data_IF_189420599089
#
_entry.id   IF_189420599089
#
_cell.length_a   1.000
_cell.length_b   1.000
_cell.length_c   1.000
_cell.angle_alpha   90.00
_cell.angle_beta   90.00
_cell.angle_gamma   90.00
#
_symmetry.space_group_name_H-M   'P 1'
#
loop_
_entity.id
_entity.type
_entity.pdbx_description
1 polymer ?
#
# COMPACT_ATOMS: atom_id res chain seq x y z
N UNK A 1 30.06 -3.59 10.14
CA UNK A 1 30.05 -4.76 11.36
C UNK A 1 29.78 -6.14 10.79
N UNK A 2 31.37 -6.20 10.20
CA UNK A 2 31.79 -7.61 9.38
C UNK A 2 32.14 -9.01 10.21
N UNK A 3 31.02 -9.76 9.89
CA UNK A 3 31.32 -10.97 10.55
C UNK A 3 31.94 -11.24 12.37
N UNK A 4 30.78 -11.16 12.89
CA UNK A 4 30.58 -12.21 13.71
C UNK A 4 30.68 -13.79 13.47
N UNK A 5 31.87 -14.06 14.00
CA UNK A 5 32.08 -15.92 13.59
C UNK A 5 31.21 -16.85 14.56
N UNK A 6 30.00 -16.78 14.50
CA UNK A 6 29.04 -17.89 15.04
C UNK A 6 29.67 -19.05 15.77
N UNK A 7 30.19 -19.49 14.53
CA UNK A 7 30.82 -20.74 14.54
C UNK A 7 31.95 -21.23 15.79
N UNK A 8 32.51 -19.97 16.24
CA UNK A 8 33.95 -20.22 16.97
C UNK A 8 33.00 -19.15 18.50
N UNK A 9 32.32 -18.90 18.52
CA UNK A 9 31.34 -18.26 19.75
C UNK A 9 31.01 -19.82 20.94
N UNK A 10 31.45 -19.12 22.53
CA UNK A 10 31.03 -20.09 23.42
C UNK A 10 29.99 -19.96 23.60
N UNK A 11 29.21 -20.88 23.91
CA UNK A 11 27.63 -20.87 23.91
C UNK A 11 27.51 -19.79 25.11
N UNK A 12 28.37 -19.31 25.84
CA UNK A 12 27.87 -18.72 27.33
C UNK A 12 27.92 -16.91 26.48
N UNK A 13 29.08 -16.37 25.18
CA UNK A 13 29.12 -15.89 24.47
C UNK A 13 27.80 -15.59 23.65
N UNK A 14 27.22 -16.74 23.24
CA UNK A 14 25.63 -16.73 22.61
C UNK A 14 24.95 -16.03 23.12
N UNK A 15 24.76 -16.78 24.46
CA UNK A 15 23.25 -16.35 25.53
C UNK A 15 23.78 -14.37 26.07
N UNK A 16 24.90 -14.28 26.07
CA UNK A 16 25.31 -12.93 26.90
C UNK A 16 25.18 -12.16 25.69
N UNK A 17 25.34 -12.31 24.63
CA UNK A 17 24.92 -11.79 22.94
C UNK A 17 23.50 -11.58 23.10
N UNK A 18 22.37 -12.82 23.71
CA UNK A 18 21.13 -12.39 23.20
C UNK A 18 20.07 -12.06 24.21
N UNK A 19 21.10 -11.92 25.36
CA UNK A 19 20.66 -10.96 26.81
C UNK A 19 20.85 -9.33 26.46
N UNK A 20 21.90 -9.16 25.66
CA UNK A 20 21.88 -7.75 25.47
C UNK A 20 21.36 -7.32 24.39
N UNK A 21 20.83 -8.33 23.20
CA UNK A 21 19.98 -7.60 22.32
C UNK A 21 18.38 -7.65 22.68
N UNK A 22 17.74 -8.40 23.59
CA UNK A 22 16.35 -8.26 24.37
C UNK A 22 16.55 -7.12 25.76
N UNK A 23 17.81 -6.84 26.20
CA UNK A 23 18.04 -5.32 26.74
C UNK A 23 17.80 -3.91 25.88
N UNK A 24 19.15 -4.63 24.87
CA UNK A 24 18.15 -3.27 23.88
C UNK A 24 16.84 -3.44 23.14
N UNK A 25 16.68 -4.18 22.56
CA UNK A 25 14.93 -4.00 22.67
C UNK A 25 14.65 -3.68 23.53
N UNK A 26 13.99 -3.84 24.49
CA UNK A 26 13.77 -3.71 25.95
C UNK A 26 13.12 -2.18 26.14
N UNK A 27 14.91 -1.39 25.79
CA UNK A 27 15.14 -0.24 26.03
C UNK A 27 14.05 0.44 25.36
N UNK A 28 14.83 0.07 23.81
CA UNK A 28 14.14 0.76 22.73
C UNK A 28 12.80 0.56 22.35
N UNK A 29 12.32 -0.33 22.73
CA UNK A 29 10.74 -0.87 22.39
C UNK A 29 10.04 0.21 23.76
N UNK A 30 10.46 0.34 25.12
CA UNK A 30 10.10 1.51 25.75
C UNK A 30 9.97 2.61 25.77
N UNK A 31 11.24 2.97 25.46
CA UNK A 31 12.04 4.27 24.49
C UNK A 31 10.16 5.01 23.64
N UNK A 32 10.00 3.78 22.48
CA UNK A 32 9.21 3.88 21.95
C UNK A 32 7.30 4.79 22.30
N UNK A 33 6.85 3.56 23.54
CA UNK A 33 6.21 3.67 24.45
C UNK A 33 6.03 4.91 24.58
N UNK A 34 7.47 5.02 25.38
CA UNK A 34 7.38 6.64 25.98
C UNK A 34 7.09 7.92 25.12
N UNK A 35 7.73 7.62 24.33
CA UNK A 35 7.37 8.70 22.75
C UNK A 35 6.22 9.09 22.48
N UNK A 36 5.18 7.55 22.06
CA UNK A 36 4.39 7.43 21.62
C UNK A 36 3.07 8.60 23.08
N UNK A 37 3.75 7.96 24.35
CA UNK A 37 2.73 8.63 25.18
C UNK A 37 2.93 9.98 25.36
N UNK A 38 4.04 10.09 25.35
CA UNK A 38 4.74 12.14 25.22
C UNK A 38 4.20 12.99 23.96
N UNK A 39 4.24 11.78 22.82
CA UNK A 39 3.36 12.88 21.96
C UNK A 39 1.82 12.82 22.04
N UNK A 40 1.23 12.38 22.74
CA UNK A 40 0.02 12.18 22.89
C UNK A 40 -0.55 13.06 24.25
N UNK A 41 0.60 13.73 24.97
CA UNK A 41 -0.05 14.96 26.10
C UNK A 41 0.51 16.04 25.26
N UNK A 42 1.23 15.98 24.58
CA UNK A 42 1.85 17.49 23.86
C UNK A 42 0.94 17.69 22.84
N UNK A 43 -0.35 16.82 22.38
CA UNK A 43 -1.33 17.41 21.84
C UNK A 43 -2.22 17.84 22.43
N UNK A 44 -2.30 18.01 23.83
CA UNK A 44 -3.20 18.60 24.36
C UNK A 44 -2.90 20.29 24.85
N UNK A 45 -1.56 20.91 24.47
CA UNK A 45 -0.63 22.01 24.86
C UNK A 45 -0.77 23.08 24.08
N UNK A 46 -1.47 23.24 22.73
CA UNK A 46 -1.53 24.27 21.72
C UNK A 46 -2.97 24.60 22.04
N UNK A 47 -3.48 25.73 22.68
CA UNK A 47 -4.25 26.41 23.07
C UNK A 47 -3.95 27.51 23.96
N UNK A 48 -4.48 28.32 23.48
CA UNK A 48 -4.32 29.88 24.17
C UNK A 48 -2.89 30.59 24.58
N UNK A 49 -2.81 31.33 24.19
CA UNK A 49 -2.22 32.82 24.43
C UNK A 49 -2.62 33.85 23.93
N UNK A 50 -3.44 34.84 24.84
CA UNK A 50 -4.00 35.71 24.26
C UNK A 50 -4.58 36.37 25.23
N UNK A 51 -4.43 36.97 26.43
CA UNK A 51 -4.97 38.55 26.98
C UNK A 51 -6.04 38.74 27.39
N UNK A 52 -6.31 39.11 28.87
CA UNK A 52 -6.29 40.69 29.24
C UNK A 52 -7.04 40.14 30.86
N UNK A 53 -6.05 40.64 31.85
CA UNK A 53 -6.56 40.66 33.74
C UNK A 53 -7.46 41.35 33.79
N UNK A 54 -8.54 41.53 34.32
CA UNK A 54 -8.97 41.89 35.68
C UNK A 54 -9.74 41.59 36.52
N UNK A 55 -10.05 41.70 37.59
CA UNK A 55 -10.78 41.43 38.79
C UNK A 55 -12.43 40.60 39.09
N UNK A 56 -12.52 39.72 40.40
CA UNK A 56 -13.15 39.75 41.11
C UNK A 56 -14.46 38.88 40.77
N UNK A 57 -14.48 37.48 41.53
CA UNK A 57 -15.55 37.18 42.65
C UNK A 57 -16.61 36.71 42.45
N UNK A 58 -17.53 35.64 43.43
CA UNK A 58 -17.91 34.60 42.33
C UNK A 58 -19.64 34.71 42.90
N UNK A 59 -20.42 34.09 41.89
CA UNK A 59 -21.67 33.06 42.07
C UNK A 59 -22.01 31.83 41.38
N UNK A 60 -21.81 31.02 41.46
CA UNK A 60 -22.81 29.51 40.98
C UNK A 60 -24.11 30.16 40.76
N UNK A 61 -25.14 29.53 39.67
CA UNK A 61 -25.37 28.08 40.08
C UNK A 61 -26.14 27.78 38.40
N UNK A 62 -26.10 26.30 38.37
CA UNK A 62 -26.95 25.31 37.51
C UNK A 62 -26.21 25.32 36.29
N UNK A 63 -26.91 23.91 35.34
CA UNK A 63 -26.19 23.37 33.97
C UNK A 63 -27.54 23.70 32.95
N UNK A 64 -27.41 24.28 32.35
CA UNK A 64 -27.84 24.53 30.29
C UNK A 64 -27.17 23.44 29.50
N UNK A 65 -28.22 22.71 29.11
CA UNK A 65 -28.01 21.59 28.54
C UNK A 65 -27.68 22.47 26.92
N UNK A 66 -26.20 22.46 26.30
CA UNK A 66 -25.91 22.83 25.34
C UNK A 66 -25.64 21.75 24.08
N UNK A 67 -27.00 22.07 23.18
CA UNK A 67 -26.31 21.54 21.83
C UNK A 67 -25.11 20.89 20.92
N UNK A 68 -25.34 20.02 19.74
CA UNK A 68 -24.28 19.64 19.54
C UNK A 68 -23.39 20.94 18.68
N UNK A 69 -21.61 21.26 18.80
CA UNK A 69 -20.89 21.74 18.32
C UNK A 69 -21.00 20.97 16.58
N UNK A 70 -21.66 20.75 15.92
CA UNK A 70 -20.98 20.77 14.60
C UNK A 70 -19.92 20.85 13.98
N UNK A 71 -19.13 19.84 13.75
CA UNK A 71 -18.01 20.24 12.90
C UNK A 71 -18.08 20.51 12.17
N UNK A 72 -17.55 22.15 11.67
CA UNK A 72 -17.68 22.72 10.16
C UNK A 72 -17.24 21.61 9.18
N UNK A 73 -17.54 21.41 7.78
CA UNK A 73 -17.03 21.10 6.65
C UNK A 73 -15.67 20.82 6.64
N UNK A 74 -14.64 19.98 6.06
CA UNK A 74 -13.23 19.83 6.53
C UNK A 74 -12.41 21.03 5.34
N UNK A 75 -11.59 21.59 5.50
CA UNK A 75 -10.77 22.26 4.38
C UNK A 75 -10.68 21.92 3.17
N UNK A 76 -10.94 22.37 2.28
CA UNK A 76 -10.75 21.93 0.84
C UNK A 76 -9.25 21.54 0.23
N UNK A 77 -9.47 20.10 0.30
CA UNK A 77 -7.69 19.30 -0.36
C UNK A 77 -7.31 20.25 -1.86
N UNK A 78 -6.29 20.71 -1.72
CA UNK A 78 -5.67 21.49 -3.03
C UNK A 78 -5.85 20.02 -4.09
N UNK A 79 -6.25 20.19 -5.37
CA UNK A 79 -6.32 19.71 -6.39
C UNK A 79 -5.22 18.91 -7.40
N UNK A 80 -3.65 19.83 -7.06
CA UNK A 80 -2.30 19.63 -7.32
C UNK A 80 -1.71 18.40 -7.45
N UNK A 81 -2.41 17.89 -6.33
CA UNK A 81 -1.29 16.22 -6.97
C UNK A 81 -2.04 14.95 -7.85
N UNK A 82 -2.32 15.65 -8.83
CA UNK A 82 -3.13 14.77 -9.56
C UNK A 82 -1.71 14.94 -11.02
N UNK A 83 -1.57 12.69 -10.66
CA UNK A 83 -0.79 12.62 -11.65
C UNK A 83 -0.87 12.74 -13.34
N UNK A 84 -0.12 13.02 -14.13
CA UNK A 84 -0.24 13.64 -15.31
C UNK A 84 -0.46 12.09 -16.27
N UNK A 85 -1.99 12.50 -17.01
CA UNK A 85 -2.25 11.19 -17.93
C UNK A 85 -0.94 10.63 -19.13
N UNK A 86 -0.40 9.19 -19.03
CA UNK A 86 -0.19 8.79 -20.72
C UNK A 86 -0.81 8.81 -21.52
N UNK A 87 -0.88 9.28 -22.48
CA UNK A 87 -1.84 8.61 -23.75
C UNK A 87 -1.83 7.19 -23.95
N UNK A 88 -3.29 6.84 -24.28
CA UNK A 88 -3.67 5.43 -24.20
C UNK A 88 -2.72 4.97 -26.01
N UNK A 89 -2.31 3.77 -25.80
CA UNK A 89 -1.63 3.37 -26.72
C UNK A 89 -2.36 2.09 -28.00
N UNK A 90 -2.30 2.43 -29.07
CA UNK A 90 -3.11 2.07 -30.33
C UNK A 90 -2.93 0.61 -30.30
N UNK A 91 -4.38 0.09 -30.04
CA UNK A 91 -4.42 -1.07 -30.19
C UNK A 91 -4.00 -2.08 -31.38
N UNK A 92 -3.20 -4.03 -30.83
CA UNK A 92 -2.54 -4.75 -31.76
C UNK A 92 -3.83 -5.67 -31.54
N UNK A 93 -3.67 -6.81 -32.63
CA UNK A 93 -4.67 -7.66 -32.90
C UNK A 93 -4.00 -8.91 -32.50
N UNK A 94 -3.32 -9.06 -31.56
CA UNK A 94 -2.35 -10.21 -31.12
C UNK A 94 -3.63 -11.26 -29.97
N UNK A 95 -4.18 -11.96 -29.93
CA UNK A 95 -4.95 -12.73 -28.85
C UNK A 95 -5.01 -11.88 -27.88
N UNK A 96 -5.96 -10.88 -27.32
CA UNK A 96 -5.57 -9.90 -26.58
C UNK A 96 -5.46 -10.17 -25.03
N UNK A 97 -4.28 -10.25 -24.72
CA UNK A 97 -3.65 -10.18 -23.56
C UNK A 97 -4.17 -9.14 -22.88
N UNK A 98 -4.91 -9.85 -21.43
CA UNK A 98 -5.21 -8.58 -20.39
C UNK A 98 -4.36 -7.72 -20.17
N UNK A 99 -3.78 -6.27 -20.02
CA UNK A 99 -2.97 -5.46 -20.30
C UNK A 99 -3.63 -4.85 -19.17
N UNK A 100 -3.65 -4.23 -18.08
CA UNK A 100 -3.49 -3.35 -17.18
C UNK A 100 -2.85 -2.06 -17.02
N UNK A 101 -3.28 -1.34 -16.74
CA UNK A 101 -2.51 0.32 -16.49
C UNK A 101 -1.68 -0.06 -15.17
N UNK A 102 -2.20 -0.30 -14.13
CA UNK A 102 -0.99 -0.93 -13.02
C UNK A 102 -1.03 -2.45 -12.87
N UNK A 103 0.01 -2.76 -12.16
CA UNK A 103 1.24 -1.87 -12.05
C UNK A 103 1.54 -1.86 -13.49
N UNK A 104 2.16 -0.70 -13.72
CA UNK A 104 2.40 -0.42 -15.31
C UNK A 104 3.68 -1.54 -15.78
N UNK A 105 3.51 -2.35 -16.78
CA UNK A 105 4.35 -3.55 -17.47
C UNK A 105 5.70 -3.31 -17.08
N UNK A 106 6.71 -4.41 -16.24
CA UNK A 106 7.73 -4.11 -16.54
C UNK A 106 8.43 -4.46 -17.47
N UNK A 107 9.83 -4.36 -17.53
CA UNK A 107 10.39 -4.75 -19.07
C UNK A 107 11.63 -5.80 -18.75
N UNK A 108 11.46 -6.10 -17.49
CA UNK A 108 11.98 -7.98 -17.55
C UNK A 108 10.86 -8.27 -16.63
N UNK A 109 11.29 -9.48 -16.08
CA UNK A 109 10.34 -10.30 -15.21
C UNK A 109 9.66 -9.49 -13.96
N UNK A 110 10.10 -8.09 -13.41
CA UNK A 110 9.59 -7.54 -12.46
C UNK A 110 9.79 -6.25 -12.61
N UNK A 111 9.17 -5.32 -11.67
CA UNK A 111 9.93 -3.96 -11.79
C UNK A 111 11.55 -4.01 -11.05
N UNK A 112 11.52 -4.66 -9.78
CA UNK A 112 12.40 -5.06 -9.06
C UNK A 112 13.95 -5.57 -9.58
N UNK A 113 13.38 -6.67 -10.80
CA UNK A 113 14.45 -7.11 -11.69
C UNK A 113 14.74 -5.62 -12.33
N UNK A 114 13.73 -4.66 -13.15
CA UNK A 114 14.18 -3.68 -13.83
C UNK A 114 15.33 -2.91 -13.16
N UNK A 115 15.05 -2.61 -11.51
CA UNK A 115 15.70 -1.53 -11.05
C UNK A 115 17.17 -2.29 -10.84
N UNK A 116 17.13 -3.71 -10.84
CA UNK A 116 18.67 -4.32 -10.67
C UNK A 116 19.24 -4.49 -11.54
N UNK A 117 18.67 -4.12 -12.74
CA UNK A 117 19.69 -4.31 -14.05
C UNK A 117 19.74 -2.66 -13.97
N UNK A 118 19.69 -1.89 -13.63
CA UNK A 118 20.17 -0.37 -13.58
C UNK A 118 21.57 -0.17 -12.77
N UNK A 119 21.86 -1.03 -11.73
CA UNK A 119 22.93 -1.46 -10.81
C UNK A 119 23.70 -2.09 -11.69
N UNK A 120 23.90 -2.72 -12.48
CA UNK A 120 24.87 -3.46 -13.37
C UNK A 120 25.80 -2.66 -14.14
N UNK A 121 26.91 -3.36 -14.14
CA UNK A 121 28.35 -2.75 -14.51
C UNK A 121 28.04 -2.28 -15.60
N UNK A 122 27.48 -2.90 -16.90
CA UNK A 122 27.58 -2.66 -18.07
C UNK A 122 26.31 -1.69 -18.24
N UNK A 123 25.46 -1.46 -17.22
CA UNK A 123 23.90 0.67 -17.39
C UNK A 123 25.13 1.48 -17.40
N UNK A 124 25.15 2.56 -18.13
CA UNK A 124 25.63 3.70 -18.15
C UNK A 124 24.63 4.37 -17.21
N UNK A 125 25.46 5.19 -15.85
CA UNK A 125 25.01 6.18 -15.20
C UNK A 125 25.05 7.87 -15.96
N UNK A 126 24.15 8.83 -16.27
CA UNK A 126 24.49 9.74 -17.15
C UNK A 126 24.69 10.91 -15.79
N UNK A 127 24.45 10.78 -14.54
CA UNK A 127 24.80 11.54 -13.52
C UNK A 127 25.36 10.41 -12.00
N UNK A 128 26.12 11.03 -11.16
CA UNK A 128 26.42 10.32 -9.82
C UNK A 128 25.00 11.19 -8.55
N UNK A 129 23.61 10.56 -9.30
CA UNK A 129 22.86 10.85 -8.18
C UNK A 129 23.16 10.42 -6.61
N UNK A 130 23.89 9.23 -6.54
CA UNK A 130 24.07 8.70 -5.32
C UNK A 130 25.05 9.39 -4.33
N UNK A 131 25.62 10.69 -4.77
CA UNK A 131 26.03 11.98 -4.20
C UNK A 131 25.30 12.67 -2.92
N UNK A 132 24.21 12.68 -3.60
CA UNK A 132 23.01 13.51 -3.00
C UNK A 132 22.81 12.91 -1.33
N UNK A 133 22.83 14.27 -0.42
CA UNK A 133 21.64 13.78 0.57
C UNK A 133 20.30 13.56 0.66
N UNK A 134 19.90 14.16 -0.43
CA UNK A 134 19.12 14.19 -0.67
C UNK A 134 17.84 13.10 -1.68
N UNK A 135 18.92 11.91 -1.60
CA UNK A 135 18.53 11.02 -2.80
C UNK A 135 19.19 9.48 -2.56
N UNK A 136 18.14 8.48 -2.26
CA UNK A 136 18.99 7.41 -1.77
C UNK A 136 19.04 6.44 -3.12
N UNK A 137 17.71 7.25 -3.85
CA UNK A 137 17.19 6.31 -5.27
C UNK A 137 17.53 7.27 -6.64
N UNK A 138 17.51 5.62 -7.40
CA UNK A 138 17.90 6.31 -9.54
C UNK A 138 16.86 7.50 -9.69
N UNK A 139 17.13 8.94 -10.57
CA UNK A 139 15.86 9.46 -10.72
C UNK A 139 14.72 9.28 -11.17
N UNK A 140 15.16 8.25 -11.75
CA UNK A 140 13.62 7.66 -12.33
C UNK A 140 13.11 6.94 -11.53
N UNK A 141 13.02 6.04 -10.07
CA UNK A 141 12.32 5.61 -9.16
C UNK A 141 11.85 6.84 -8.23
N UNK A 142 13.23 7.75 -7.94
CA UNK A 142 13.21 8.59 -6.97
C UNK A 142 11.89 9.37 -7.15
N UNK A 143 11.49 9.29 -8.50
CA UNK A 143 10.22 10.33 -8.91
C UNK A 143 8.82 9.50 -8.33
N UNK A 144 8.84 8.17 -8.39
CA UNK A 144 7.79 7.57 -8.47
C UNK A 144 7.11 7.96 -7.02
N UNK A 145 5.79 7.87 -7.13
CA UNK A 145 5.00 7.66 -5.53
C UNK A 145 4.08 7.03 -5.34
N UNK A 146 4.49 5.52 -6.24
CA UNK A 146 3.51 4.03 -5.90
C UNK A 146 4.68 3.36 -5.60
N UNK A 147 6.07 3.64 -5.07
CA UNK A 147 6.43 2.90 -3.99
C UNK A 147 6.52 3.39 -2.54
N UNK A 148 7.10 2.21 -1.90
CA UNK A 148 7.35 2.40 -0.43
C UNK A 148 8.98 1.85 -0.33
N UNK A 149 10.11 2.76 0.28
CA UNK A 149 11.23 2.51 0.19
C UNK A 149 11.65 3.12 1.58
N UNK A 150 12.98 2.05 2.23
CA UNK A 150 13.65 2.73 3.52
C UNK A 150 15.25 2.89 2.57
N UNK A 151 15.63 3.30 3.49
CA UNK A 151 17.09 4.15 2.88
C UNK A 151 18.25 4.36 4.32
N UNK A 152 19.29 4.61 3.73
CA UNK A 152 20.35 4.47 5.05
C UNK A 152 21.60 4.88 4.22
N UNK A 153 22.68 5.73 4.79
CA UNK A 153 23.81 5.92 4.26
C UNK A 153 25.03 5.83 5.40
N UNK A 154 26.32 5.69 5.38
CA UNK A 154 27.27 5.20 6.15
C UNK A 154 28.30 5.81 5.31
N UNK A 155 29.72 6.40 6.49
CA UNK A 155 30.37 7.16 5.90
C UNK A 155 31.74 6.51 6.79
N UNK A 156 32.91 6.39 6.30
CA UNK A 156 34.16 5.66 7.47
C UNK A 156 35.35 6.70 6.35
N UNK A 157 35.87 7.52 7.03
CA UNK A 157 36.64 8.77 6.77
C UNK A 157 36.43 9.06 4.70
N UNK A 158 36.84 9.17 3.64
CA UNK A 158 36.23 9.35 2.30
C UNK A 158 35.35 8.09 1.88
N UNK A 159 35.36 7.38 2.54
CA UNK A 159 33.95 6.23 1.74
C UNK A 159 32.90 6.31 2.36
N UNK A 160 32.20 6.20 1.82
CA UNK A 160 30.16 6.08 2.05
C UNK A 160 29.72 5.27 0.96
N UNK A 161 29.05 4.44 1.67
CA UNK A 161 27.62 3.42 1.54
C UNK A 161 26.46 3.91 1.26
N UNK A 162 25.84 4.16 0.35
CA UNK A 162 24.13 4.30 0.91
C UNK A 162 23.81 2.96 0.08
N UNK A 163 22.74 2.87 0.87
CA UNK A 163 21.62 1.22 0.72
C UNK A 163 20.47 2.15 0.92
N UNK A 164 19.57 1.11 -0.30
CA UNK A 164 17.93 1.16 -0.34
C UNK A 164 17.50 0.03 -0.36
N UNK A 165 16.16 -0.42 0.36
CA UNK A 165 15.15 -1.37 0.00
C UNK A 165 14.03 -0.75 -0.94
N UNK A 166 13.52 -1.37 -1.64
CA UNK A 166 12.66 -0.40 -2.42
C UNK A 166 11.32 -1.68 -2.80
N UNK A 167 9.97 -1.59 -2.08
CA UNK A 167 8.96 -2.40 -2.56
C UNK A 167 8.36 -1.39 -3.71
N UNK A 168 7.97 -2.51 -4.66
CA UNK A 168 6.83 -1.67 -6.19
C UNK A 168 5.70 -2.49 -5.35
N UNK A 169 4.51 -1.34 -6.28
CA UNK A 169 3.45 -2.16 -6.78
C UNK A 169 2.85 -3.33 -6.91
N UNK A 170 4.34 -4.57 -7.47
CA UNK A 170 3.70 -5.54 -7.89
C UNK A 170 4.18 -6.90 -6.69
N UNK A 171 4.88 -5.68 -6.04
CA UNK A 171 5.29 -6.62 -4.13
C UNK A 171 6.60 -7.41 -4.85
N UNK A 172 7.21 -7.09 -5.78
CA UNK A 172 8.90 -6.98 -6.00
C UNK A 172 9.66 -6.37 -5.20
N UNK A 173 10.60 -6.62 -4.73
CA UNK A 173 11.52 -6.22 -3.66
C UNK A 173 13.31 -5.89 -4.30
N UNK A 174 13.76 -4.82 -4.57
CA UNK A 174 14.90 -4.68 -4.47
C UNK A 174 15.89 -3.77 -3.54
N UNK A 175 16.95 -4.38 -2.53
CA UNK A 175 17.82 -3.71 -2.09
C UNK A 175 19.19 -3.70 -3.07
N UNK A 176 19.34 -2.17 -2.80
CA UNK A 176 20.48 -1.91 -3.61
C UNK A 176 21.70 -0.74 -2.66
N UNK A 177 22.72 -0.97 -3.35
CA UNK A 177 23.97 -0.35 -2.79
C UNK A 177 24.86 0.60 -3.46
N UNK A 178 25.41 1.72 -3.13
CA UNK A 178 26.06 2.09 -4.11
C UNK A 178 27.50 2.62 -2.72
N UNK A 179 28.66 2.05 -3.16
CA UNK A 179 29.70 2.26 -2.48
C UNK A 179 30.92 3.62 -3.19
N UNK A 180 31.39 4.91 -2.58
CA UNK A 180 31.70 5.94 -3.42
C UNK A 180 33.31 6.26 -2.20
N UNK A 181 34.21 6.84 -3.10
CA UNK A 181 34.88 7.89 -2.32
C UNK A 181 34.07 9.53 -2.28
N UNK A 182 34.15 9.77 -1.44
CA UNK A 182 33.91 11.57 -1.47
C UNK A 182 35.06 12.77 -2.03
N UNK A 183 36.30 12.14 -1.78
CA UNK A 183 37.52 12.46 -1.99
C UNK A 183 37.82 12.81 -3.76
N UNK A 184 36.81 12.38 -4.77
CA UNK A 184 36.98 12.09 -5.86
C UNK A 184 35.84 12.40 -6.50
N UNK A 185 35.96 13.42 -7.33
CA UNK A 185 34.81 13.43 -8.84
C UNK A 185 34.40 12.29 -9.50
N UNK A 186 34.76 11.15 -9.06
CA UNK A 186 34.89 9.93 -9.94
C UNK A 186 33.77 10.12 -11.15
N UNK A 187 34.73 9.30 -12.46
CA UNK A 187 33.09 9.55 -13.27
C UNK A 187 31.95 7.90 -12.59
N UNK A 188 30.99 8.32 -12.91
CA UNK A 188 29.91 7.33 -12.07
C UNK A 188 29.94 6.56 -12.62
N UNK A 189 30.20 5.84 -13.04
CA UNK A 189 30.98 4.77 -14.44
C UNK A 189 32.35 3.64 -14.25
N UNK A 190 32.83 4.29 -13.67
CA UNK A 190 34.29 3.61 -13.30
C UNK A 190 34.10 3.07 -12.24
N UNK A 191 34.22 1.70 -12.45
CA UNK A 191 34.04 0.54 -11.55
C UNK A 191 34.87 0.28 -10.03
N UNK A 192 36.40 1.02 -10.81
CA UNK A 192 37.14 0.91 -9.27
C UNK A 192 36.85 2.17 -8.40
N UNK A 193 36.10 3.58 -8.71
CA UNK A 193 36.07 4.20 -7.53
C UNK A 193 34.33 4.31 -7.31
N UNK A 194 33.29 3.62 -8.14
CA UNK A 194 31.88 3.47 -7.87
C UNK A 194 31.52 2.40 -7.61
N UNK A 195 31.48 1.37 -6.78
CA UNK A 195 30.92 0.29 -6.83
C UNK A 195 29.44 0.10 -6.36
N UNK A 196 28.56 -0.15 -7.31
CA UNK A 196 27.42 -0.72 -7.54
C UNK A 196 26.86 -2.21 -7.13
N UNK A 197 25.75 -2.15 -6.28
CA UNK A 197 24.92 -3.57 -6.84
C UNK A 197 23.68 -3.57 -6.20
N UNK A 198 23.40 -4.49 -6.85
CA UNK A 198 21.56 -4.40 -6.26
C UNK A 198 21.34 -6.20 -6.41
N UNK A 199 20.37 -6.60 -4.86
CA UNK A 199 20.10 -7.86 -5.24
C UNK A 199 18.14 -8.12 -5.05
N UNK A 200 17.71 -8.67 -5.85
CA UNK A 200 15.94 -8.37 -5.54
C UNK A 200 15.46 -9.62 -5.84
N UNK A 201 14.20 -9.32 -5.45
CA UNK A 201 13.32 -10.87 -5.41
C UNK A 201 11.82 -10.35 -6.45
N UNK A 202 11.33 -10.96 -7.05
CA UNK A 202 10.85 -10.97 -7.93
C UNK A 202 9.22 -11.18 -7.44
N UNK A 203 8.17 -10.28 -7.88
CA UNK A 203 6.60 -10.23 -7.16
C UNK A 203 6.67 -11.79 -6.77
N UNK A 204 5.57 -12.10 -5.90
CA UNK A 204 5.19 -13.11 -5.29
C UNK A 204 4.60 -14.24 -6.19
N UNK A 205 4.62 -15.51 -6.25
CA UNK A 205 4.19 -16.46 -6.94
C UNK A 205 1.90 -16.24 -6.57
N UNK A 206 1.54 -16.57 -7.53
CA UNK A 206 0.08 -17.27 -7.39
C UNK A 206 -0.06 -17.73 -5.98
N UNK A 207 -0.71 -17.29 -5.18
CA UNK A 207 -1.09 -18.60 -4.15
C UNK A 207 -2.50 -19.72 -4.21
N UNK A 208 -2.44 -20.93 -3.65
CA UNK A 208 -2.93 -21.32 -3.84
C UNK A 208 -4.44 -21.66 -3.03
N UNK A 209 -5.39 -22.42 -3.40
CA UNK A 209 -6.77 -21.58 -2.90
C UNK A 209 -6.86 -21.81 -1.44
N UNK A 210 -5.85 -23.31 -0.58
CA UNK A 210 -5.73 -23.48 1.15
C UNK A 210 -5.41 -21.72 1.32
N UNK A 211 -4.15 -21.64 0.97
CA UNK A 211 -3.51 -20.13 1.51
C UNK A 211 -4.78 -19.12 1.78
N UNK A 212 -5.40 -19.08 0.44
CA UNK A 212 -5.89 -17.75 0.31
C UNK A 212 -7.49 -17.49 1.06
N UNK A 213 -8.06 -19.47 1.22
CA UNK A 213 -9.04 -19.21 2.28
C UNK A 213 -8.81 -18.94 3.87
N UNK A 214 -7.36 -19.35 4.60
CA UNK A 214 -6.75 -19.54 5.47
C UNK A 214 -6.63 -17.93 5.79
N UNK A 215 -6.58 -16.94 4.71
CA UNK A 215 -5.91 -15.88 4.58
C UNK A 215 -6.91 -14.84 4.69
N UNK A 216 -8.37 -15.30 4.19
CA UNK A 216 -9.63 -14.62 4.50
C UNK A 216 -10.39 -15.07 5.49
N UNK A 217 -9.86 -16.24 6.23
CA UNK A 217 -10.62 -16.28 8.05
C UNK A 217 -9.77 -15.84 8.64
N UNK A 218 -8.37 -15.53 8.34
CA UNK A 218 -7.69 -14.74 9.50
C UNK A 218 -8.05 -13.31 9.18
N UNK A 219 -8.34 -12.31 8.53
CA UNK A 219 -8.47 -11.15 8.07
C UNK A 219 -9.95 -10.73 7.92
N UNK A 220 -10.34 -11.44 7.05
CA UNK A 220 -11.63 -10.85 6.31
C UNK A 220 -12.42 -10.09 7.34
N UNK A 221 -12.97 -11.23 8.39
CA UNK A 221 -13.91 -10.17 8.73
C UNK A 221 -13.72 -9.56 10.01
N UNK A 222 -12.92 -9.09 10.45
CA UNK A 222 -12.04 -8.35 11.03
C UNK A 222 -11.83 -6.70 10.06
N UNK A 223 -11.55 -7.12 9.03
CA UNK A 223 -11.30 -5.52 8.45
C UNK A 223 -12.88 -4.87 7.46
N UNK A 224 -13.68 -6.50 6.92
CA UNK A 224 -15.03 -6.33 6.54
C UNK A 224 -15.99 -5.18 7.85
N UNK A 225 -15.72 -5.83 8.88
CA UNK A 225 -16.51 -5.39 10.43
C UNK A 225 -16.09 -3.92 10.72
N UNK A 226 -14.58 -3.46 10.73
CA UNK A 226 -13.52 -2.22 10.98
C UNK A 226 -14.70 -1.39 9.54
N UNK A 227 -14.84 -1.36 8.60
CA UNK A 227 -15.33 -0.90 7.27
C UNK A 227 -17.22 -0.87 7.69
N UNK A 228 -18.14 -1.32 7.88
CA UNK A 228 -19.20 -1.35 8.58
C UNK A 228 -19.20 -0.22 9.69
N UNK A 229 -18.75 -0.39 10.74
CA UNK A 229 -18.39 0.27 11.44
C UNK A 229 -18.64 1.92 11.17
N UNK A 230 -17.75 2.25 10.10
CA UNK A 230 -18.05 3.68 9.63
C UNK A 230 -19.31 3.60 8.89
N UNK A 231 -20.11 2.64 8.41
CA UNK A 231 -21.20 3.11 7.49
C UNK A 231 -22.39 3.02 8.62
N UNK A 232 -22.13 2.28 9.38
CA UNK A 232 -23.30 2.24 10.88
C UNK A 232 -22.97 3.48 11.45
N UNK A 233 -21.84 4.73 11.83
CA UNK A 233 -21.76 5.66 12.80
C UNK A 233 -21.96 6.80 11.81
N UNK A 234 -21.77 6.75 10.61
CA UNK A 234 -21.89 7.57 9.64
C UNK A 234 -20.57 8.64 9.40
N UNK A 235 -19.83 8.42 10.44
CA UNK A 235 -18.82 9.19 10.52
C UNK A 235 -17.54 8.45 9.37
N UNK A 236 -16.73 9.70 8.79
CA UNK A 236 -15.70 9.03 8.03
C UNK A 236 -14.70 8.31 8.76
N UNK A 237 -13.57 7.98 8.14
CA UNK A 237 -12.41 6.98 8.18
C UNK A 237 -11.44 7.85 8.01
N UNK A 238 -10.79 7.83 8.86
CA UNK A 238 -9.12 8.92 8.55
C UNK A 238 -9.38 10.24 8.25
N UNK A 239 -8.73 10.36 6.80
CA UNK A 239 -9.78 11.65 6.52
C UNK A 239 -10.36 12.01 5.94
N UNK A 240 -11.11 10.75 5.85
CA UNK A 240 -12.52 10.50 4.88
C UNK A 240 -12.45 10.22 3.30
N UNK A 241 -11.08 10.21 2.79
CA UNK A 241 -10.59 9.22 1.58
C UNK A 241 -11.07 7.81 1.10
N UNK A 242 -11.00 7.80 0.31
CA UNK A 242 -11.41 6.34 0.05
C UNK A 242 -10.48 4.85 0.29
N UNK A 243 -9.01 5.69 0.02
CA UNK A 243 -8.43 4.83 0.21
C UNK A 243 -7.93 4.65 1.88
N UNK A 244 -8.05 5.52 2.40
CA UNK A 244 -8.21 5.70 4.22
C UNK A 244 -8.80 4.47 4.74
N UNK A 245 -10.04 4.13 4.51
CA UNK A 245 -11.15 2.99 4.96
C UNK A 245 -10.11 2.09 5.30
N UNK A 246 -9.22 1.34 3.43
CA UNK A 246 -8.83 -0.14 3.19
C UNK A 246 -7.75 -0.14 4.07
N UNK A 247 -6.67 1.36 4.13
CA UNK A 247 -5.33 1.17 5.13
C UNK A 247 -5.28 1.25 6.27
N UNK A 248 -6.75 1.73 6.94
CA UNK A 248 -6.67 2.11 8.46
C UNK A 248 -7.29 0.51 8.45
N UNK A 249 -8.37 -0.21 7.78
CA UNK A 249 -8.63 -1.45 8.28
C UNK A 249 -7.42 -2.57 8.33
N UNK A 250 -6.40 -2.46 7.15
CA UNK A 250 -5.39 -2.93 7.32
C UNK A 250 -4.55 -3.00 9.18
N UNK A 251 -4.26 -1.78 8.95
CA UNK A 251 -3.57 -1.10 10.33
C UNK A 251 -4.01 -1.79 11.72
N UNK A 252 -5.37 -1.67 11.70
CA UNK A 252 -6.30 -1.91 12.59
C UNK A 252 -5.91 -3.92 12.77
N UNK A 253 -6.10 -4.57 12.08
CA UNK A 253 -5.55 -5.47 12.03
C UNK A 253 -4.39 -6.26 12.21
N UNK A 254 -3.44 -5.20 11.32
CA UNK A 254 -1.95 -5.58 11.98
C UNK A 254 -1.50 -5.33 13.45
N UNK A 255 -2.83 -4.54 13.89
CA UNK A 255 -2.19 -4.18 15.64
C UNK A 255 -2.38 -5.88 16.70
N UNK A 256 -3.09 -6.67 16.01
CA UNK A 256 -3.19 -7.76 16.40
C UNK A 256 -2.42 -8.86 16.60
N UNK A 257 -0.81 -7.80 16.05
CA UNK A 257 0.96 -8.99 16.44
C UNK A 257 0.74 -9.75 17.77
N UNK A 258 0.42 -8.88 18.77
CA UNK A 258 0.38 -9.16 19.81
C UNK A 258 -0.40 -10.60 20.36
N UNK A 259 -0.93 -11.19 19.69
CA UNK A 259 -2.41 -12.18 20.05
C UNK A 259 -2.04 -13.32 18.91
N UNK A 260 -0.95 -13.06 17.88
CA UNK A 260 0.04 -13.92 17.59
C UNK A 260 -0.81 -13.74 15.85
N UNK A 261 -1.73 -13.30 15.60
CA UNK A 261 -1.88 -12.95 13.98
C UNK A 261 -1.15 -12.21 13.41
N UNK A 262 -0.44 -12.73 12.47
CA UNK A 262 0.66 -12.47 11.68
C UNK A 262 0.25 -10.80 10.61
N UNK A 263 0.80 -9.55 10.74
CA UNK A 263 0.51 -8.71 10.06
C UNK A 263 0.04 -8.48 8.70
N UNK A 264 -0.72 -8.15 8.00
CA UNK A 264 -1.32 -8.41 6.63
C UNK A 264 -0.02 -6.99 5.89
N UNK A 265 -0.46 -7.45 4.21
CA UNK A 265 0.55 -6.52 3.87
C UNK A 265 -0.05 -5.55 3.86
N UNK A 266 0.76 -4.45 4.03
CA UNK A 266 0.24 -2.84 4.62
C UNK A 266 -0.69 -2.33 2.63
N UNK A 267 -1.17 -1.56 2.83
CA UNK A 267 -1.44 -0.64 1.37
C UNK A 267 0.11 0.36 1.29
N UNK A 268 -0.11 -0.32 -0.39
CA UNK A 268 1.55 0.15 -1.06
C UNK A 268 0.34 1.43 -2.40
N UNK A 269 0.49 2.25 -2.23
CA UNK A 269 -0.01 2.85 -3.16
C UNK A 269 -1.86 2.39 -3.67
N UNK A 270 -1.54 1.58 -4.64
CA UNK A 270 -3.04 0.87 -4.94
C UNK A 270 -2.98 -1.00 -4.92
N UNK A 271 -2.11 -1.87 -4.16
CA UNK A 271 -1.74 -2.98 -4.03
C UNK A 271 -2.02 -2.67 -2.30
N UNK A 272 -3.12 -3.96 -1.77
CA UNK A 272 -3.45 -3.86 -0.84
C UNK A 272 -3.07 -5.40 -0.07
N UNK A 273 -2.61 -6.53 -1.38
CA UNK A 273 -2.41 -8.18 -0.61
C UNK A 273 -2.25 -8.88 -1.92
N UNK A 274 -2.34 -10.23 -2.15
CA UNK A 274 -2.37 -10.86 -3.01
C UNK A 274 -3.53 -10.43 -4.19
N UNK A 275 -2.88 -10.12 -5.26
CA UNK A 275 -3.97 -9.88 -6.12
C UNK A 275 -4.78 -11.31 -6.41
N UNK A 276 -5.65 -11.39 -6.47
CA UNK A 276 -6.90 -12.38 -6.31
C UNK A 276 -7.71 -12.17 -7.99
N UNK A 277 -8.28 -10.74 -8.73
CA UNK A 277 -8.56 -11.04 -10.02
C UNK A 277 -8.07 -9.81 -10.14
N UNK A 278 -8.13 -9.46 -11.41
CA UNK A 278 -8.07 -8.09 -12.23
C UNK A 278 -8.89 -8.30 -13.73
N UNK A 279 -9.48 -7.10 -14.05
CA UNK A 279 -10.22 -6.91 -15.03
C UNK A 279 -10.49 -5.69 -15.97
N UNK A 280 -10.55 -5.65 -17.25
CA UNK A 280 -10.22 -4.34 -17.96
C UNK A 280 -11.36 -4.32 -18.86
N UNK A 281 -12.54 -3.00 -19.27
CA UNK A 281 -13.30 -2.81 -19.85
C UNK A 281 -13.25 -1.98 -21.03
N UNK A 282 -13.05 -2.17 -22.20
CA UNK A 282 -12.61 -0.60 -23.07
C UNK A 282 -13.50 -0.48 -24.09
N UNK A 283 -14.48 -1.03 -24.07
CA UNK A 283 -15.79 -0.96 -25.26
C UNK A 283 -16.93 -1.47 -24.59
N UNK A 284 -17.91 -0.76 -25.07
CA UNK A 284 -19.47 -1.49 -24.43
C UNK A 284 -19.66 -2.34 -24.68
N UNK A 285 -19.57 -3.45 -23.85
CA UNK A 285 -19.96 -4.65 -23.75
C UNK A 285 -18.92 -5.79 -23.95
N UNK A 286 -17.49 -5.18 -24.30
CA UNK A 286 -16.67 -6.01 -24.29
C UNK A 286 -15.63 -6.25 -23.44
N UNK A 287 -15.00 -6.75 -22.64
CA UNK A 287 -13.98 -6.53 -21.16
C UNK A 287 -13.80 -8.03 -21.23
N UNK A 288 -12.39 -8.00 -20.45
CA UNK A 288 -11.78 -9.60 -20.27
C UNK A 288 -11.48 -9.20 -18.44
N UNK A 289 -11.46 -10.36 -17.93
CA UNK A 289 -11.05 -10.75 -16.48
C UNK A 289 -10.30 -11.49 -16.53
N UNK A 290 -9.29 -11.56 -15.22
CA UNK A 290 -8.36 -12.96 -15.09
C UNK A 290 -8.12 -13.06 -13.37
N UNK A 291 -8.30 -14.28 -13.18
CA UNK A 291 -8.07 -14.88 -11.72
C UNK A 291 -6.80 -14.61 -11.58
N UNK A 292 -6.42 -14.42 -10.54
CA UNK A 292 -4.83 -15.16 -9.48
C UNK A 292 -4.91 -15.83 -8.38
N UNK A 293 -4.11 -16.72 -8.71
CA UNK A 293 -4.35 -18.03 -7.59
C UNK A 293 -5.38 -19.07 -8.10
N UNK A 294 -5.74 -19.81 -7.07
CA UNK A 294 -6.58 -20.60 -6.87
C UNK A 294 -7.96 -20.80 -6.30
N UNK A 295 -8.16 -19.76 -5.35
CA UNK A 295 -9.83 -19.32 -4.57
C UNK A 295 -10.15 -18.60 -5.72
N UNK A 296 -11.38 -18.88 -5.75
CA UNK A 296 -11.83 -18.20 -7.44
C UNK A 296 -13.58 -17.21 -6.78
N UNK A 297 -13.33 -16.95 -5.36
CA UNK A 297 -14.25 -16.37 -5.04
C UNK A 297 -13.72 -15.76 -4.55
N UNK A 298 -14.65 -13.91 -4.85
CA UNK A 298 -14.09 -12.91 -3.67
C UNK A 298 -14.77 -13.14 -2.62
N UNK A 299 -13.98 -13.04 -1.02
CA UNK A 299 -14.76 -12.99 0.11
C UNK A 299 -14.69 -11.49 1.12
N UNK A 300 -15.76 -11.77 1.79
CA UNK A 300 -15.62 -10.32 2.81
C UNK A 300 -14.42 -10.32 3.37
N UNK A 301 -14.11 -9.07 3.44
CA UNK A 301 -12.66 -7.99 3.89
C UNK A 301 -11.53 -8.33 2.48
N UNK A 302 -12.11 -8.76 1.51
CA UNK A 302 -11.45 -8.56 0.22
C UNK A 302 -11.29 -7.39 0.03
N UNK A 303 -10.25 -6.26 -0.75
CA UNK A 303 -10.13 -5.14 -0.76
C UNK A 303 -10.15 -5.07 -2.58
N UNK A 304 -11.09 -4.11 -3.21
CA UNK A 304 -11.62 -3.56 -4.28
C UNK A 304 -11.05 -2.36 -4.75
N UNK A 305 -10.76 -2.54 -5.78
CA UNK A 305 -10.19 -0.57 -6.40
C UNK A 305 -10.48 -0.92 -7.58
N UNK A 306 -11.11 0.56 -7.78
CA UNK A 306 -11.21 0.75 -9.75
C UNK A 306 -10.73 1.71 -10.09
N UNK A 307 -10.46 1.85 -11.71
CA UNK A 307 -9.67 2.98 -12.10
C UNK A 307 -10.50 2.89 -13.38
N UNK A 308 -11.30 4.58 -13.56
CA UNK A 308 -12.07 4.80 -14.79
C UNK A 308 -12.98 4.38 -15.27
N UNK A 309 -13.52 3.16 -14.33
CA UNK A 309 -14.62 2.23 -13.91
C UNK A 309 -15.85 2.90 -14.01
N UNK A 310 -16.63 2.32 -15.88
CA UNK A 310 -17.95 2.44 -15.94
C UNK A 310 -18.94 1.36 -15.48
N UNK A 311 -19.80 1.22 -14.78
CA UNK A 311 -20.98 0.49 -14.71
C UNK A 311 -21.86 0.55 -15.63
N UNK A 312 -22.69 0.35 -16.06
CA UNK A 312 -24.00 0.28 -16.69
C UNK A 312 -25.28 -0.30 -15.75
N UNK A 313 -26.35 0.55 -15.27
CA UNK A 313 -27.25 -0.20 -14.70
C UNK A 313 -28.44 -0.78 -15.42
N UNK A 314 -29.38 -1.62 -15.17
CA UNK A 314 -30.49 -2.16 -15.78
C UNK A 314 -31.12 -0.97 -15.66
N UNK A 315 -32.31 -0.89 -16.61
CA UNK A 315 -33.24 0.72 -16.59
C UNK A 315 -32.24 2.00 -17.21
N UNK A 316 -31.27 1.60 -18.00
CA UNK A 316 -30.46 2.46 -18.68
C UNK A 316 -29.06 3.95 -17.79
N UNK A 317 -29.10 3.67 -16.78
CA UNK A 317 -28.37 4.23 -15.55
C UNK A 317 -27.19 4.05 -15.90
N UNK A 318 -26.04 4.46 -15.07
CA UNK A 318 -24.97 4.03 -14.70
C UNK A 318 -24.33 4.85 -14.02
N UNK A 319 -23.40 4.07 -13.28
CA UNK A 319 -22.10 4.42 -12.36
C UNK A 319 -20.69 4.71 -12.51
N UNK A 320 -20.07 6.10 -12.52
CA UNK A 320 -18.76 5.92 -12.58
C UNK A 320 -17.80 5.74 -11.13
N UNK A 321 -16.81 5.11 -11.40
CA UNK A 321 -15.91 4.28 -9.96
C UNK A 321 -14.59 4.89 -10.19
N UNK A 322 -13.99 5.42 -9.54
CA UNK A 322 -12.44 5.36 -10.04
C UNK A 322 -12.29 6.79 -10.91
N UNK A 323 -12.26 8.28 -10.58
CA UNK A 323 -12.24 9.44 -11.68
C UNK A 323 -11.69 10.05 -10.76
N UNK A 324 -10.29 9.87 -10.28
CA UNK A 324 -8.89 8.90 -11.29
C UNK A 324 -9.24 7.62 -10.53
N UNK A 325 -9.33 7.11 -9.25
CA UNK A 325 -9.04 5.77 -8.20
C UNK A 325 -10.10 5.80 -7.17
N UNK A 326 -11.23 4.47 -6.86
CA UNK A 326 -11.73 4.57 -6.06
C UNK A 326 -11.29 2.95 -5.15
N UNK A 327 -11.05 3.12 -4.01
CA UNK A 327 -10.84 1.93 -3.14
C UNK A 327 -12.04 1.42 -2.30
N UNK A 328 -12.21 0.37 -2.54
CA UNK A 328 -13.45 -0.25 -1.33
C UNK A 328 -13.10 -1.46 -0.52
N UNK A 329 -14.01 -1.81 0.61
CA UNK A 329 -14.02 -3.44 1.08
C UNK A 329 -14.93 -4.22 0.64
N UNK A 330 -14.92 -4.95 0.67
CA UNK A 330 -15.80 -5.96 0.39
C UNK A 330 -16.60 -6.74 1.71
N UNK A 331 -17.87 -6.44 1.63
CA UNK A 331 -18.44 -7.02 3.07
C UNK A 331 -19.12 -8.09 2.73
N UNK A 332 -18.82 -8.67 1.76
CA UNK A 332 -20.46 -10.09 1.82
C UNK A 332 -19.34 -10.81 0.49
N UNK A 333 -19.51 -12.13 0.73
CA UNK A 333 -18.86 -12.92 -0.08
C UNK A 333 -19.92 -12.44 -1.57
N UNK A 334 -18.80 -12.94 -3.15
CA UNK A 334 -18.85 -12.84 -4.35
C UNK A 334 -18.91 -13.88 -4.93
N UNK A 335 -19.70 -14.98 -5.56
CA UNK A 335 -19.22 -16.37 -6.29
C UNK A 335 -19.85 -16.04 -7.69
N UNK A 336 -18.05 -15.72 -8.89
CA UNK A 336 -18.95 -16.15 -9.90
C UNK A 336 -19.66 -16.68 -10.87
N UNK A 337 -20.78 -16.86 -11.67
CA UNK A 337 -21.24 -17.98 -12.22
C UNK A 337 -20.64 -18.59 -13.12
N UNK A 338 -19.08 -17.58 -13.56
CA UNK A 338 -18.20 -18.72 -14.30
C UNK A 338 -16.60 -18.78 -13.87
N UNK A 339 -16.14 -19.94 -13.49
CA UNK A 339 -14.56 -19.61 -13.02
C UNK A 339 -13.80 -20.54 -13.64
N UNK A 340 -13.40 -19.48 -14.89
CA UNK A 340 -11.85 -19.79 -15.25
C UNK A 340 -10.80 -20.35 -14.52
N UNK A 341 -9.89 -20.98 -15.19
CA UNK A 341 -8.33 -21.07 -14.86
C UNK A 341 -7.69 -19.81 -14.37
N UNK A 342 -6.70 -20.19 -12.96
CA UNK A 342 -5.88 -18.84 -13.13
C UNK A 342 -5.08 -18.59 -14.45
N UNK A 343 -4.75 -17.39 -14.64
CA UNK A 343 -4.66 -16.79 -15.35
C UNK A 343 -5.36 -16.83 -17.25
N UNK A 344 -6.23 -17.38 -16.90
CA UNK A 344 -7.01 -17.08 -18.07
C UNK A 344 -7.87 -16.59 -18.47
N UNK A 345 -7.79 -15.59 -19.67
CA UNK A 345 -8.76 -14.71 -19.42
C UNK A 345 -10.36 -14.97 -19.64
N UNK A 346 -11.35 -14.51 -18.99
CA UNK A 346 -12.47 -14.82 -18.91
C UNK A 346 -13.45 -13.50 -19.08
N UNK A 347 -14.43 -13.71 -20.12
CA UNK A 347 -15.14 -12.34 -20.49
C UNK A 347 -16.07 -11.74 -19.03
N UNK A 348 -15.85 -11.02 -19.35
CA UNK A 348 -16.58 -10.07 -17.64
C UNK A 348 -17.82 -10.32 -17.83
N UNK A 349 -19.02 -10.27 -18.72
CA UNK A 349 -20.38 -10.36 -19.03
C UNK A 349 -20.85 -11.89 -18.46
N UNK A 350 -19.64 -13.15 -18.86
CA UNK A 350 -20.21 -14.15 -18.35
C UNK A 350 -19.62 -14.75 -16.89
N UNK A 351 -19.15 -13.59 -16.54
CA UNK A 351 -18.25 -13.85 -14.58
C UNK A 351 -19.59 -13.85 -13.61
N UNK A 352 -20.87 -12.93 -13.76
CA UNK A 352 -21.83 -13.31 -13.54
C UNK A 352 -21.42 -12.32 -11.44
N UNK A 353 -20.34 -11.36 -11.63
CA UNK A 353 -20.03 -11.64 -10.55
C UNK A 353 -20.79 -9.72 -9.52
N UNK A 354 -21.33 -9.92 -8.68
CA UNK A 354 -21.63 -8.65 -7.73
C UNK A 354 -21.10 -8.43 -6.56
N UNK A 355 -21.04 -7.30 -6.35
CA UNK A 355 -19.99 -6.84 -5.27
C UNK A 355 -20.42 -6.22 -4.55
N UNK A 356 -20.81 -6.49 -3.19
CA UNK A 356 -21.06 -5.50 -2.18
C UNK A 356 -20.08 -5.02 -1.23
N UNK A 357 -20.22 -3.85 -1.51
CA UNK A 357 -18.85 -3.01 -0.74
C UNK A 357 -19.31 -1.60 0.29
N UNK A 358 -18.43 -1.41 1.14
CA UNK A 358 -18.63 -0.21 1.90
C UNK A 358 -17.20 0.25 1.61
N UNK A 359 -17.66 1.65 0.84
CA UNK A 359 -16.76 2.19 1.19
C UNK A 359 -17.24 4.04 1.01
N UNK A 360 -16.40 5.07 0.94
CA UNK A 360 -16.53 6.74 1.41
C UNK A 360 -15.95 7.27 0.59
N UNK A 361 -15.99 8.40 0.23
CA UNK A 361 -14.85 9.67 -0.29
C UNK A 361 -15.29 10.83 -0.20
N UNK A 362 -14.65 11.50 0.98
CA UNK A 362 -14.83 13.12 1.51
C UNK A 362 -14.82 13.94 0.15
N UNK A 363 -14.13 13.39 -0.83
CA UNK A 363 -13.56 14.44 -1.93
C UNK A 363 -14.71 14.05 -3.20
N UNK A 364 -15.77 13.29 -3.20
CA UNK A 364 -16.35 13.25 -3.80
C UNK A 364 -17.87 13.57 -2.94
N UNK A 365 -17.84 13.69 -1.72
CA UNK A 365 -19.11 13.66 -0.76
C UNK A 365 -20.02 12.57 -0.87
N UNK A 366 -19.50 11.47 -0.70
CA UNK A 366 -19.82 10.26 -0.58
C UNK A 366 -19.11 10.18 1.30
N UNK A 367 -20.69 9.97 1.77
CA UNK A 367 -20.40 10.07 3.29
C UNK A 367 -20.29 7.94 3.43
N UNK A 368 -19.88 7.17 4.18
CA UNK A 368 -19.37 5.73 4.51
C UNK A 368 -21.16 5.15 4.10
N UNK A 369 -20.73 4.43 3.07
CA UNK A 369 -22.31 3.92 2.90
C UNK A 369 -21.92 2.71 2.38
N UNK A 370 -22.88 1.62 2.44
CA UNK A 370 -22.59 -0.13 0.81
C UNK A 370 -23.55 0.40 0.09
N UNK A 371 -22.75 -0.16 -0.91
CA UNK A 371 -23.00 0.02 -2.27
C UNK A 371 -22.87 -1.41 -2.84
N UNK A 372 -23.69 -1.62 -4.29
CA UNK A 372 -23.13 -3.13 -5.01
C UNK A 372 -23.24 -2.52 -6.32
N UNK A 373 -22.07 -3.05 -6.70
CA UNK A 373 -21.67 -3.48 -8.16
C UNK A 373 -21.52 -4.33 -9.24
N UNK A 374 -22.57 -4.71 -10.00
CA UNK A 374 -22.04 -5.42 -11.02
C UNK A 374 -20.89 -5.37 -11.89
N UNK A 375 -19.72 -6.52 -11.61
CA UNK A 375 -18.56 -6.38 -12.43
C UNK A 375 -19.21 -6.74 -13.95
N UNK A 376 -19.77 -7.47 -13.80
CA UNK A 376 -20.02 -8.43 -15.22
C UNK A 376 -21.17 -6.75 -16.31
N UNK A 377 -21.28 -5.89 -15.65
CA UNK A 377 -21.56 -5.06 -16.40
C UNK A 377 -20.78 -3.54 -16.69
N UNK A 378 -19.71 -3.98 -16.25
CA UNK A 378 -18.68 -2.83 -16.59
C UNK A 378 -18.71 -2.87 -17.97
N UNK A 379 -18.58 -1.76 -18.37
CA UNK A 379 -17.98 -1.16 -19.91
C UNK A 379 -16.94 -0.30 -20.43
N UNK A 380 -16.57 0.33 -19.13
CA UNK A 380 -15.49 0.95 -19.04
C UNK A 380 -14.11 0.51 -17.97
N UNK A 381 -13.03 0.52 -18.04
CA UNK A 381 -12.18 1.05 -16.87
C UNK A 381 -11.74 -0.70 -16.51
N UNK A 382 -11.21 -0.40 -15.58
CA UNK A 382 -9.99 -1.23 -14.77
C UNK A 382 -10.33 -1.62 -13.11
N UNK A 383 -10.64 -2.87 -12.73
CA UNK A 383 -10.38 -3.11 -11.52
C UNK A 383 -9.97 -4.31 -11.13
N UNK A 384 -9.62 -4.32 -9.70
CA UNK A 384 -8.67 -4.65 -8.97
C UNK A 384 -9.08 -5.62 -7.28
N UNK A 385 -8.76 -6.70 -7.22
CA UNK A 385 -9.16 -7.35 -5.81
C UNK A 385 -8.01 -8.41 -5.53
N UNK A 386 -7.71 -7.67 -4.46
CA UNK A 386 -6.75 -7.80 -3.82
C UNK A 386 -7.25 -8.41 -2.27
N UNK A 387 -6.73 -9.64 -1.66
CA UNK A 387 -6.75 -10.57 -0.91
C UNK A 387 -5.94 -9.80 0.30
N UNK A 388 -6.02 -9.49 1.67
CA UNK A 388 -4.95 -9.54 2.90
C UNK A 388 -4.70 -11.05 3.04
N UNK A 389 -3.56 -10.79 3.05
CA UNK A 389 -2.22 -11.69 3.37
C UNK A 389 -1.14 -11.36 4.13
N UNK A 390 -0.60 -12.51 5.04
CA UNK A 390 0.07 -12.00 5.60
C UNK A 390 1.94 -11.45 5.06
N UNK A 391 1.90 -10.23 5.95
CA UNK A 391 3.40 -9.63 4.84
C UNK A 391 4.97 -10.69 5.22
N UNK A 392 5.00 -11.20 6.16
CA UNK A 392 6.14 -11.90 6.49
C UNK A 392 6.61 -13.48 5.71
N UNK A 393 4.98 -14.15 5.27
CA UNK A 393 4.62 -15.58 4.91
C UNK A 393 5.46 -14.95 3.22
N UNK A 394 3.99 -13.83 2.73
CA UNK A 394 4.01 -13.76 1.44
C UNK A 394 4.77 -13.18 0.73
N UNK A 395 6.30 -12.40 1.66
CA UNK A 395 7.04 -11.27 0.73
C UNK A 395 7.85 -12.45 1.48
N UNK A 396 8.37 -13.03 2.19
CA UNK A 396 9.34 -14.20 2.77
C UNK A 396 10.24 -13.24 3.81
N UNK A 397 10.28 -12.57 5.09
CA UNK A 397 10.60 -11.73 5.28
C UNK A 397 10.76 -12.67 7.07
#
# INVERSE_FOLDING_TARGET
MDKIDWANLSQDDKLAFFAWLDEFFEAFLGNVKALAEKARTNSAFVKMQGRVEEDAKPSTPKPSLVEGNAHGPPPPVAKWNKPSQVASSTLSSSPERLTMSYPPPATSVSHAADLASYFDASTRWSTPWYTSTSSLLPPDVGSRKDISYTGSWMARGTAKTSQAAVLFPDLSLCWTSVSYSTSQNADPNDSNAVRREAVWRDAPAVLDAQTLIEASETYGEAIAGFAESYVDSGGYCGRGECWDLAAHALNYVGGFTADGVPAPVPSISRTHGHLIFEGSANVAGGGLGRWRGEDRVIRRGDIVEWREVRIDRPGGGWSMLGNPDHTAVVVADAHPSSSGHDGTPIPLKSLGLTLHVAEQSVSTGIMPKRETYDVSAMTKGEVWVYRPVAWATYLGF
#
